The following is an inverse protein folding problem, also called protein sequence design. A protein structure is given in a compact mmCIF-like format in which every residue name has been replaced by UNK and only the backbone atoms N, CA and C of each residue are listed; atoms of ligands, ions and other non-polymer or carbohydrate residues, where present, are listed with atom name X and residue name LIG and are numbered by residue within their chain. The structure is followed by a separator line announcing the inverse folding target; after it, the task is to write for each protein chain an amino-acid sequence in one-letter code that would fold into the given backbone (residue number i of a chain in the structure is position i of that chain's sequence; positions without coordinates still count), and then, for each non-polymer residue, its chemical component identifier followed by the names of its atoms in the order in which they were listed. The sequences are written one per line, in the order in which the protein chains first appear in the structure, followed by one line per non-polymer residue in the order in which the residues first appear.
data_IF_923366551061
#
_entry.id   IF_923366551061
#
_cell.length_a   1.000
_cell.length_b   1.000
_cell.length_c   1.000
_cell.angle_alpha   90.00
_cell.angle_beta   90.00
_cell.angle_gamma   90.00
#
_symmetry.space_group_name_H-M   'P 1'
#
loop_
_entity.id
_entity.type
_entity.pdbx_description
1 polymer ?
#
# COMPACT_ATOMS: atom_id res chain seq x y z
N UNK A 1 -6.39 -16.79 27.55
CA UNK A 1 -5.51 -15.73 27.71
C UNK A 1 -4.38 -15.37 26.61
N UNK A 2 -4.55 -14.44 25.93
CA UNK A 2 -2.97 -14.31 24.93
C UNK A 2 -1.97 -14.00 25.33
N UNK A 3 -1.36 -15.18 24.68
CA UNK A 3 0.17 -14.91 25.32
C UNK A 3 1.44 -13.52 24.71
N UNK A 4 2.05 -13.28 24.94
CA UNK A 4 2.69 -12.06 24.61
C UNK A 4 3.09 -12.40 22.81
N UNK A 5 3.39 -13.25 22.55
CA UNK A 5 4.11 -13.72 20.89
C UNK A 5 2.30 -12.94 20.27
N UNK A 6 1.22 -13.83 21.24
CA UNK A 6 -0.04 -13.21 20.13
C UNK A 6 -0.69 -11.93 20.12
N UNK A 7 -0.05 -10.88 21.14
CA UNK A 7 -0.37 -9.81 20.96
C UNK A 7 0.75 -9.03 20.28
N UNK A 8 2.38 -9.37 20.29
CA UNK A 8 3.14 -8.92 19.20
C UNK A 8 2.58 -8.63 17.61
N UNK A 9 2.27 -9.94 17.72
CA UNK A 9 1.74 -10.36 16.20
C UNK A 9 0.49 -9.46 15.97
N UNK A 10 -0.32 -8.94 17.10
CA UNK A 10 -1.43 -8.10 16.53
C UNK A 10 -1.01 -6.86 16.10
N UNK A 11 0.27 -6.49 16.85
CA UNK A 11 1.15 -5.27 16.55
C UNK A 11 1.54 -5.02 15.17
N UNK A 12 2.26 -6.34 14.96
CA UNK A 12 2.87 -6.22 13.56
C UNK A 12 1.52 -5.96 12.56
N UNK A 13 0.39 -6.91 12.81
CA UNK A 13 -0.82 -7.05 11.81
C UNK A 13 -0.93 -5.57 11.53
N UNK A 14 -0.90 -4.76 12.77
CA UNK A 14 -1.65 -3.69 12.26
C UNK A 14 -0.67 -2.57 11.70
N UNK A 15 0.56 -2.63 11.69
CA UNK A 15 1.75 -2.14 11.19
C UNK A 15 1.34 -1.98 9.40
N UNK A 16 1.48 -3.83 9.47
CA UNK A 16 1.37 -3.91 7.65
C UNK A 16 -0.06 -3.51 7.55
N UNK A 17 -0.72 -3.42 8.29
CA UNK A 17 -2.36 -2.83 7.61
C UNK A 17 -1.98 -1.39 7.14
N UNK A 18 -1.04 -0.50 8.01
CA UNK A 18 -0.82 1.00 8.09
C UNK A 18 -0.11 0.74 6.55
N UNK A 19 0.62 0.69 6.44
CA UNK A 19 1.57 0.13 5.26
C UNK A 19 0.93 0.05 3.89
N UNK A 20 -0.23 -0.85 3.94
CA UNK A 20 -0.87 -1.07 2.63
C UNK A 20 -2.12 -0.05 2.26
N UNK A 21 -2.69 0.88 3.70
CA UNK A 21 -3.16 2.14 3.49
C UNK A 21 -2.65 2.75 3.27
N UNK A 22 -1.67 3.18 3.78
CA UNK A 22 -0.84 4.26 3.26
C UNK A 22 -0.23 4.56 1.28
N UNK A 23 -0.23 3.30 0.74
CA UNK A 23 -0.09 2.57 -0.38
C UNK A 23 -1.06 3.19 -1.37
N UNK A 24 -2.34 2.63 -0.68
CA UNK A 24 -4.07 3.05 -1.15
C UNK A 24 -3.87 4.49 -1.20
N UNK A 25 -3.75 5.13 -0.22
CA UNK A 25 -3.75 6.70 0.28
C UNK A 25 -2.94 7.52 -1.00
N UNK A 26 -1.83 6.92 -1.15
CA UNK A 26 -1.06 7.26 -2.73
C UNK A 26 -1.08 7.48 -3.40
N UNK A 27 -2.17 6.46 -3.96
CA UNK A 27 -2.59 5.28 -5.22
C UNK A 27 -1.30 4.31 -6.18
N UNK A 28 -0.25 4.13 -5.26
CA UNK A 28 0.94 3.42 -5.33
C UNK A 28 0.58 2.10 -6.59
N UNK A 29 -0.27 1.62 -6.51
CA UNK A 29 -0.61 0.56 -7.07
C UNK A 29 -1.23 0.96 -8.74
N UNK A 30 -2.15 1.91 -8.56
CA UNK A 30 -2.59 2.71 -9.51
C UNK A 30 -1.21 3.33 -10.44
N UNK A 31 -0.51 4.07 -9.78
CA UNK A 31 0.58 4.72 -10.29
C UNK A 31 1.41 4.08 -11.20
N UNK A 32 2.11 2.45 -10.28
CA UNK A 32 2.98 1.72 -10.82
C UNK A 32 1.95 0.97 -12.04
N UNK A 33 0.71 0.51 -12.28
CA UNK A 33 0.00 -0.10 -12.91
C UNK A 33 0.19 -1.43 -14.09
N UNK A 34 0.21 -1.39 -15.03
CA UNK A 34 1.63 -2.56 -15.59
C UNK A 34 2.73 -2.30 -15.63
N UNK A 35 2.93 -1.02 -15.57
CA UNK A 35 4.50 -0.39 -15.95
C UNK A 35 5.52 -0.90 -14.53
N UNK A 36 6.69 -0.67 -15.48
CA UNK A 36 7.75 -1.47 -14.38
C UNK A 36 8.37 0.30 -14.05
N UNK A 37 8.31 0.65 -12.80
CA UNK A 37 8.81 1.76 -12.63
C UNK A 37 10.11 1.97 -11.19
N UNK A 38 11.55 2.37 -11.50
CA UNK A 38 11.84 2.92 -10.61
C UNK A 38 11.38 3.78 -8.99
N UNK A 39 11.89 3.62 -7.94
CA UNK A 39 10.71 4.67 -6.72
C UNK A 39 11.59 5.86 -7.03
N UNK A 40 12.01 6.56 -7.51
CA UNK A 40 12.30 8.01 -7.50
C UNK A 40 11.18 8.45 -8.75
N UNK A 41 10.82 7.57 -9.90
CA UNK A 41 9.51 7.84 -10.70
C UNK A 41 8.39 7.58 -9.86
N UNK A 42 8.07 6.57 -8.95
CA UNK A 42 6.69 6.50 -8.60
C UNK A 42 6.89 7.88 -7.24
N UNK A 43 8.28 8.15 -6.38
CA UNK A 43 7.98 9.35 -5.78
C UNK A 43 7.45 10.99 -6.59
N UNK A 44 8.33 10.79 -7.91
CA UNK A 44 7.79 12.32 -8.57
C UNK A 44 6.41 12.30 -9.01
N UNK A 45 5.62 10.54 -9.41
CA UNK A 45 4.19 10.54 -9.86
C UNK A 45 3.63 11.07 -8.87
N UNK A 46 3.82 10.44 -7.70
CA UNK A 46 3.04 10.78 -6.23
C UNK A 46 3.05 11.89 -5.50
N UNK A 47 3.80 12.63 -5.99
CA UNK A 47 4.35 14.17 -5.13
C UNK A 47 4.86 13.66 -3.90
N UNK A 48 5.51 12.97 -3.39
CA UNK A 48 5.93 12.51 -2.34
C UNK A 48 7.53 12.67 -2.18
N UNK A 49 8.50 12.54 -1.23
CA UNK A 49 9.59 12.28 -1.01
C UNK A 49 10.33 10.65 -1.40
N UNK A 50 11.16 11.03 -2.29
CA UNK A 50 12.07 9.70 -2.72
C UNK A 50 12.25 8.55 -1.75
N UNK A 51 13.13 9.24 -0.58
CA UNK A 51 13.18 8.73 0.95
C UNK A 51 11.90 7.87 1.48
N UNK A 52 11.09 8.41 1.70
CA UNK A 52 9.63 7.54 2.26
C UNK A 52 9.27 6.96 1.42
N UNK A 53 9.16 7.41 0.27
CA UNK A 53 8.71 6.17 -0.88
C UNK A 53 9.08 4.95 -1.17
N UNK A 54 10.56 5.09 -1.36
CA UNK A 54 11.50 3.83 -1.14
C UNK A 54 11.12 3.01 0.13
N UNK A 55 11.02 3.38 1.03
CA UNK A 55 10.70 2.96 2.66
C UNK A 55 9.13 1.95 2.36
N UNK A 56 8.05 2.65 1.80
CA UNK A 56 7.12 2.45 1.63
C UNK A 56 7.15 1.44 0.42
N UNK A 57 7.66 1.24 -0.47
CA UNK A 57 7.86 0.59 -1.73
C UNK A 57 8.35 -0.94 -1.08
N UNK A 58 9.47 -0.91 -0.17
CA UNK A 58 10.25 -1.92 -0.11
C UNK A 58 9.50 -2.47 0.71
N UNK A 59 9.04 -1.73 2.13
CA UNK A 59 7.99 -2.44 2.58
C UNK A 59 6.84 -3.11 2.41
N UNK A 60 6.18 -3.10 1.13
CA UNK A 60 5.54 -3.86 0.25
C UNK A 60 6.03 -4.75 -0.26
N UNK A 61 7.19 -5.22 -0.72
CA UNK A 61 7.76 -5.86 -1.22
C UNK A 61 8.14 -7.12 -0.49
N UNK A 62 8.36 -6.85 0.92
CA UNK A 62 8.79 -7.78 2.10
C UNK A 62 7.51 -8.12 2.36
N UNK A 63 6.23 -7.65 2.42
CA UNK A 63 5.02 -7.95 2.57
C UNK A 63 4.66 -9.18 1.40
N UNK A 64 5.07 -9.07 0.35
CA UNK A 64 4.85 -9.98 -1.23
C UNK A 64 3.54 -9.17 -1.88
N UNK A 65 3.53 -7.89 -1.28
CA UNK A 65 2.08 -7.19 -2.31
C UNK A 65 2.66 -6.43 -3.52
N UNK A 66 4.24 -6.30 -3.59
CA UNK A 66 4.58 -5.45 -5.12
C UNK A 66 6.07 -6.55 -5.36
N UNK A 67 6.02 -6.57 -6.57
CA UNK A 67 7.59 -7.40 -6.68
C UNK A 67 8.79 -6.29 -6.94
N UNK A 68 10.15 -6.89 -6.83
CA UNK A 68 10.34 -5.58 -7.12
C UNK A 68 11.91 -6.74 -7.81
N UNK A 69 12.58 -6.38 -8.75
CA UNK A 69 13.23 -6.76 -9.41
C UNK A 69 15.05 -5.53 -9.84
N UNK A 70 16.14 -5.63 -9.20
CA UNK A 70 17.30 -4.74 -8.99
C UNK A 70 16.39 -3.66 -8.64
N UNK A 71 15.83 -2.15 -8.95
CA UNK A 71 15.87 -1.21 -8.85
C UNK A 71 14.38 -0.87 -9.09
N UNK A 72 13.67 -1.93 -9.99
CA UNK A 72 12.37 -1.51 -10.48
C UNK A 72 10.91 -2.25 -10.08
N UNK A 73 9.87 -1.99 -9.40
CA UNK A 73 9.02 -2.17 -8.66
C UNK A 73 7.72 -2.34 -9.50
N UNK A 74 7.11 -3.54 -9.41
CA UNK A 74 5.67 -3.80 -10.70
C UNK A 74 4.94 -4.10 -9.57
N UNK A 75 3.52 -4.32 -9.45
CA UNK A 75 2.28 -4.56 -9.39
C UNK A 75 2.96 -6.39 -9.11
N UNK A 76 2.07 -7.29 -8.24
CA UNK A 76 1.43 -8.29 -8.74
C UNK A 76 1.07 -8.54 -9.21
N UNK A 77 0.01 -9.77 -9.77
CA UNK A 77 -1.21 -10.05 -10.64
C UNK A 77 -2.26 -9.60 -9.47
N UNK A 78 -2.38 -10.23 -8.60
CA UNK A 78 -3.03 -9.65 -7.86
C UNK A 78 -3.64 -8.02 -6.91
N UNK A 79 -2.52 -7.07 -6.95
CA UNK A 79 -2.71 -6.41 -6.41
C UNK A 79 -3.18 -5.08 -7.99
N UNK A 80 -2.62 -5.59 -8.97
CA UNK A 80 -3.32 -5.11 -10.27
C UNK A 80 -4.41 -5.29 -10.52
N UNK A 81 -4.72 -6.40 -10.01
CA UNK A 81 -6.28 -6.71 -10.82
C UNK A 81 -7.47 -6.21 -9.65
N UNK A 82 -6.57 -6.08 -8.68
CA UNK A 82 -8.00 -5.60 -7.55
C UNK A 82 -7.54 -4.25 -7.11
N UNK A 83 -6.22 -4.03 -7.09
CA UNK A 83 -6.31 -2.29 -6.18
C UNK A 83 -5.78 -1.27 -7.29
N UNK A 84 -5.23 -1.80 -8.62
CA UNK A 84 -5.16 -0.87 -9.69
C UNK A 84 -6.92 0.28 -10.42
N UNK A 85 -6.86 1.11 -10.18
CA UNK A 85 -8.03 1.78 -10.60
C UNK A 85 -8.51 1.57 -12.25
N UNK A 86 -7.43 1.73 -12.99
CA UNK A 86 -7.45 1.14 -14.20
C UNK A 86 -8.41 -0.60 -14.45
N UNK A 87 -8.06 -1.53 -14.02
CA UNK A 87 -8.62 -2.65 -13.81
C UNK A 87 -9.87 -2.80 -14.03
N UNK A 88 -10.49 -3.88 -15.07
CA UNK A 88 -11.69 -3.82 -14.57
C UNK A 88 -12.61 -4.54 -13.72
N UNK A 89 -11.18 -5.07 -12.44
CA UNK A 89 -11.91 -5.59 -10.99
C UNK A 89 -11.30 -4.92 -10.13
N UNK A 90 -11.47 -3.81 -10.49
CA UNK A 90 -10.88 -2.88 -9.37
C UNK A 90 -11.72 -2.96 -8.17
N UNK A 91 -11.26 -3.37 -7.08
CA UNK A 91 -12.27 -3.69 -5.91
C UNK A 91 -11.81 -2.64 -4.81
N UNK A 92 -10.85 -1.79 -4.62
CA UNK A 92 -10.24 -1.29 -3.46
C UNK A 92 -11.55 0.31 -2.81
N UNK A 93 -12.57 0.39 -3.44
CA UNK A 93 -13.05 1.64 -3.55
C UNK A 93 -13.88 1.05 -2.07
N UNK A 94 -14.17 -0.39 -1.41
CA UNK A 94 -14.75 -0.33 -0.30
C UNK A 94 -13.76 -0.22 0.97
N UNK A 95 -12.61 -0.52 0.41
CA UNK A 95 -11.47 0.19 1.53
C UNK A 95 -11.46 1.41 1.89
N UNK A 96 -11.58 1.92 0.13
CA UNK A 96 -11.68 3.79 0.56
C UNK A 96 -12.53 4.18 1.41
N UNK A 97 -13.81 3.71 1.21
CA UNK A 97 -15.12 4.29 1.96
C UNK A 97 -14.51 4.08 3.47
N UNK A 98 -13.87 2.89 3.89
CA UNK A 98 -14.15 2.55 5.59
C UNK A 98 -12.27 3.19 5.67
N UNK A 99 -11.63 3.86 5.05
CA UNK A 99 -10.59 4.55 5.48
C UNK A 99 -11.70 6.46 5.60
N UNK A 100 -12.43 6.92 4.62
CA UNK A 100 -13.25 8.06 4.88
C UNK A 100 -13.68 7.87 6.42
N UNK A 101 -14.75 6.56 6.47
CA UNK A 101 -15.23 6.67 7.67
C UNK A 101 -14.71 6.80 9.07
N UNK A 102 -13.48 6.10 9.27
CA UNK A 102 -12.62 6.04 10.31
C UNK A 102 -11.84 7.35 10.20
N UNK A 103 -11.45 8.04 9.31
CA UNK A 103 -11.20 9.53 9.17
C UNK A 103 -11.97 10.66 9.98
N UNK A 104 -13.15 10.48 9.47
CA UNK A 104 -14.77 10.94 9.97
C UNK A 104 -14.76 10.85 11.96
N UNK A 105 -14.38 9.77 11.67
CA UNK A 105 -14.76 9.40 13.13
C UNK A 105 -13.35 9.84 13.65
N UNK A 106 -12.35 9.80 13.62
CA UNK A 106 -11.34 10.33 14.04
C UNK A 106 -11.68 12.25 14.63
N UNK A 107 -11.90 12.68 13.75
CA UNK A 107 -12.18 13.93 13.59
C UNK A 107 -13.30 14.21 14.46
N UNK A 108 -14.21 13.64 15.00
CA UNK A 108 -15.70 13.84 15.68
C UNK A 108 -15.25 13.34 17.30
N UNK A 109 -13.50 13.08 17.46
CA UNK A 109 -13.44 12.12 18.66
C UNK A 109 -12.23 13.47 19.46
#
# INVERSE_FOLDING_TARGET
MLSYKDIINKIDQLEEANIILSALEFNVFSVLEKNSLQAKQVASLTKTKLEGMEILLNALVAMGILNKNKNIFTNTPVTYKYFCQTSPDFRIGTVMLMMDSRGEFEKLS
#
